data_IF_483972866011
#
_entry.id   IF_483972866011
#
_cell.length_a   1.000
_cell.length_b   1.000
_cell.length_c   1.000
_cell.angle_alpha   90.00
_cell.angle_beta   90.00
_cell.angle_gamma   90.00
#
_symmetry.space_group_name_H-M   'P 1'
#
loop_
_entity.id
_entity.type
_entity.pdbx_description
1 polymer ?
#
# COMPACT_ATOMS: atom_id res chain seq x y z
N UNK A 1 4.89 -16.48 4.71
CA UNK A 1 4.21 -16.67 6.23
C UNK A 1 2.86 -15.51 5.96
N UNK A 2 2.21 -15.93 6.64
CA UNK A 2 1.16 -15.04 6.99
C UNK A 2 1.30 -13.66 7.71
N UNK A 3 0.60 -12.61 7.76
CA UNK A 3 0.88 -11.68 8.40
C UNK A 3 0.48 -11.94 9.47
N UNK A 4 1.34 -10.86 10.82
CA UNK A 4 0.46 -10.47 11.93
C UNK A 4 -0.46 -9.73 11.80
N UNK A 5 -1.73 -9.89 12.62
CA UNK A 5 -2.70 -9.24 12.21
C UNK A 5 -2.79 -7.27 12.92
N UNK A 6 -1.69 -7.80 14.44
CA UNK A 6 -1.15 -6.94 14.90
C UNK A 6 -0.61 -5.39 14.10
N UNK A 7 0.23 -6.45 13.05
CA UNK A 7 1.21 -5.81 12.28
C UNK A 7 0.20 -5.19 11.39
N UNK A 8 -0.78 -5.89 10.69
CA UNK A 8 -1.57 -5.00 9.91
C UNK A 8 -2.20 -3.85 10.20
N UNK A 9 -2.58 -3.95 11.87
CA UNK A 9 -3.71 -3.39 11.83
C UNK A 9 -2.44 -1.34 12.10
N UNK A 10 -1.80 -1.85 12.89
CA UNK A 10 -0.53 -0.87 13.28
C UNK A 10 -0.14 -0.04 12.01
N UNK A 11 -0.29 -0.83 10.54
CA UNK A 11 -0.10 -0.34 9.45
C UNK A 11 -1.21 0.82 8.86
N UNK A 12 -2.50 0.11 9.00
CA UNK A 12 -3.75 0.76 8.78
C UNK A 12 -4.07 2.35 9.61
N UNK A 13 -3.70 2.24 11.00
CA UNK A 13 -3.42 3.55 11.81
C UNK A 13 -2.50 4.71 11.59
N UNK A 14 -1.13 4.13 10.74
CA UNK A 14 -0.17 5.18 10.48
C UNK A 14 -0.52 5.55 9.12
N UNK A 15 -1.84 4.60 8.10
CA UNK A 15 -1.57 5.25 6.90
C UNK A 15 -3.24 6.29 7.27
N UNK A 16 -3.60 5.79 7.71
CA UNK A 16 -5.52 6.43 7.79
C UNK A 16 -5.09 8.22 7.58
N UNK A 17 -4.00 9.02 7.65
CA UNK A 17 -3.73 10.31 7.17
C UNK A 17 -4.06 10.79 5.82
N UNK A 18 -3.46 9.95 5.04
CA UNK A 18 -3.92 9.69 3.94
C UNK A 18 -5.54 9.49 3.00
N UNK A 19 -6.12 8.74 3.89
CA UNK A 19 -7.62 8.74 3.57
C UNK A 19 -8.18 7.02 4.69
N UNK A 20 -9.34 7.18 3.64
CA UNK A 20 -9.58 5.70 4.37
C UNK A 20 -9.23 4.48 3.72
N UNK A 21 -8.32 3.71 4.79
CA UNK A 21 -7.57 2.80 4.50
C UNK A 21 -8.41 1.38 4.94
N UNK A 22 -8.11 0.77 3.65
CA UNK A 22 -8.92 -0.92 4.12
C UNK A 22 -7.76 -1.49 3.83
N UNK A 23 -8.21 -2.87 4.23
CA UNK A 23 -6.59 -4.20 3.60
C UNK A 23 -8.10 -5.44 3.35
N UNK A 24 -7.53 -6.06 2.43
CA UNK A 24 -8.22 -7.32 2.27
C UNK A 24 -7.49 -8.53 2.06
N UNK A 25 -7.62 -9.71 2.93
CA UNK A 25 -7.02 -10.78 2.75
C UNK A 25 -6.46 -11.39 1.79
N UNK A 26 -5.38 -11.80 1.32
CA UNK A 26 -5.82 -12.67 -0.26
C UNK A 26 -4.29 -13.60 0.33
N UNK A 27 -4.61 -14.69 0.75
CA UNK A 27 -3.86 -16.09 0.55
C UNK A 27 -2.30 -15.52 1.78
N UNK A 28 -3.01 -15.35 2.55
CA UNK A 28 -2.33 -15.46 3.82
C UNK A 28 -1.34 -13.52 3.84
N UNK A 29 -1.37 -13.02 3.06
CA UNK A 29 -1.10 -11.68 2.80
C UNK A 29 -2.13 -10.89 2.82
N UNK A 30 -2.13 -9.07 2.41
CA UNK A 30 -3.04 -8.71 2.42
C UNK A 30 -3.00 -7.18 1.10
N UNK A 31 -3.99 -7.04 0.54
CA UNK A 31 -3.87 -5.99 -0.44
C UNK A 31 -4.70 -4.74 0.40
N UNK A 32 -3.37 -3.58 0.33
CA UNK A 32 -4.06 -2.32 0.83
C UNK A 32 -4.47 -1.19 0.14
N UNK A 33 -5.72 -1.10 0.68
CA UNK A 33 -6.40 0.52 -0.25
C UNK A 33 -6.32 1.82 0.70
N UNK A 34 -6.75 2.36 -0.43
CA UNK A 34 -6.79 4.26 0.23
C UNK A 34 -7.84 4.65 -0.30
N UNK A 35 -8.80 4.63 -0.15
CA UNK A 35 -9.88 5.35 -0.94
C UNK A 35 -10.13 4.47 -1.81
N UNK A 36 -10.99 2.90 -2.10
CA UNK A 36 -11.05 2.01 -2.66
C UNK A 36 -9.88 1.76 -3.51
N UNK A 37 -9.06 2.90 -4.00
CA UNK A 37 -7.43 2.44 -5.11
C UNK A 37 -6.30 1.42 -4.27
N UNK A 38 -6.47 0.31 -4.23
CA UNK A 38 -5.25 -0.69 -4.39
C UNK A 38 -3.61 0.21 -4.13
N UNK A 39 -3.15 0.70 -3.13
CA UNK A 39 -1.63 1.30 -3.48
C UNK A 39 -0.85 0.38 -3.01
N UNK A 40 -0.82 -0.72 -2.73
CA UNK A 40 0.35 -1.43 -2.06
C UNK A 40 0.01 -3.16 -1.60
N UNK A 41 1.06 -3.42 -0.69
CA UNK A 41 0.77 -5.08 0.02
C UNK A 41 1.25 -4.89 1.14
N UNK A 42 0.72 -5.87 1.64
CA UNK A 42 1.71 -5.70 3.28
C UNK A 42 1.76 -7.41 3.21
N UNK A 43 2.73 -7.69 3.39
CA UNK A 43 3.24 -9.26 3.26
C UNK A 43 4.28 -9.71 4.35
N UNK A 44 4.36 -10.90 5.04
CA UNK A 44 5.07 -11.33 5.88
C UNK A 44 6.01 -10.40 6.85
N UNK A 45 4.96 -9.15 7.29
CA UNK A 45 4.82 -8.30 8.49
C UNK A 45 6.31 -7.13 7.50
N UNK A 46 5.86 -6.65 6.54
CA UNK A 46 6.58 -5.64 5.37
C UNK A 46 5.85 -5.60 4.98
N UNK A 47 5.58 -3.52 4.76
CA UNK A 47 4.88 -2.69 3.97
C UNK A 47 5.17 -2.90 2.48
N UNK A 48 4.67 -2.76 1.47
CA UNK A 48 5.07 -2.45 0.39
C UNK A 48 4.39 -1.46 -0.73
N UNK A 49 4.91 -0.54 -1.22
CA UNK A 49 3.76 0.33 -2.22
C UNK A 49 4.29 0.35 -3.57
N UNK A 50 2.98 -0.02 -4.53
CA UNK A 50 3.34 0.15 -5.59
C UNK A 50 4.51 1.36 -6.48
N UNK A 51 4.85 1.24 -7.40
CA UNK A 51 5.89 2.03 -8.00
C UNK A 51 5.00 3.03 -8.98
N UNK A 52 5.87 3.96 -8.48
CA UNK A 52 5.19 5.36 -9.34
C UNK A 52 5.83 6.39 -9.02
N UNK A 53 5.87 7.33 -9.98
CA UNK A 53 7.16 8.30 -10.39
C UNK A 53 6.59 9.29 -9.28
N UNK A 54 5.32 9.58 -8.67
CA UNK A 54 5.08 10.84 -7.93
C UNK A 54 5.76 10.23 -6.41
N UNK A 55 5.29 8.75 -6.28
CA UNK A 55 5.66 7.95 -5.05
C UNK A 55 7.20 8.23 -5.09
N UNK A 56 8.01 7.93 -5.93
CA UNK A 56 9.74 7.98 -5.98
C UNK A 56 9.81 9.17 -5.16
N UNK A 57 9.65 10.17 -5.63
CA UNK A 57 9.78 11.60 -5.23
C UNK A 57 10.29 11.47 -3.93
N UNK A 58 8.68 11.13 -3.32
CA UNK A 58 8.33 11.22 -1.96
C UNK A 58 9.42 10.77 -1.00
N UNK A 59 10.25 9.34 -1.63
CA UNK A 59 11.03 8.38 -0.91
C UNK A 59 11.84 8.93 -0.48
N UNK A 60 12.85 8.91 1.18
CA UNK A 60 13.79 9.02 1.18
C UNK A 60 14.98 7.96 1.09
N UNK A 61 14.32 6.69 0.32
CA UNK A 61 15.24 5.70 -0.21
C UNK A 61 14.96 4.63 -0.87
N UNK A 62 15.07 4.61 -2.44
CA UNK A 62 14.11 3.95 -3.28
C UNK A 62 14.84 2.36 -2.60
N UNK A 63 13.99 1.42 -2.46
CA UNK A 63 14.47 -0.04 -2.31
C UNK A 63 13.23 -0.69 -3.01
N UNK A 64 13.38 -1.39 -4.07
CA UNK A 64 13.24 -2.29 -4.55
C UNK A 64 12.92 -3.78 -4.78
N UNK A 65 11.79 -4.27 -4.13
CA UNK A 65 11.70 -5.63 -3.39
C UNK A 65 10.71 -6.41 -4.35
N UNK A 66 10.66 -7.79 -4.64
CA UNK A 66 9.21 -8.66 -4.83
C UNK A 66 8.36 -9.20 -3.63
N UNK A 67 7.00 -8.88 -3.50
CA UNK A 67 6.93 -9.25 -2.24
C UNK A 67 6.86 -10.32 -2.08
N UNK A 68 6.94 -11.43 -3.10
CA UNK A 68 6.30 -12.95 -2.73
C UNK A 68 6.84 -13.47 -4.16
N UNK A 69 7.26 -13.99 -4.78
CA UNK A 69 7.71 -15.29 -5.68
C UNK A 69 7.01 -14.71 -6.81
N UNK A 70 7.37 -14.20 -8.00
CA UNK A 70 6.17 -13.93 -8.97
C UNK A 70 6.20 -12.79 -9.47
N UNK A 71 6.09 -11.96 -8.28
CA UNK A 71 5.71 -10.44 -8.46
C UNK A 71 6.83 -9.79 -8.50
N UNK A 72 6.21 -8.67 -9.32
CA UNK A 72 6.90 -7.07 -10.08
C UNK A 72 7.20 -6.78 -8.47
N UNK A 73 8.25 -6.14 -9.06
CA UNK A 73 9.00 -5.01 -7.78
C UNK A 73 8.05 -4.22 -6.95
N UNK A 74 7.54 -4.18 -6.20
CA UNK A 74 7.19 -2.74 -5.05
C UNK A 74 8.20 -1.53 -4.13
N UNK A 75 7.99 -0.92 -4.10
CA UNK A 75 8.53 0.26 -3.07
C UNK A 75 8.58 -0.87 -1.80
N UNK A 76 9.78 -1.29 -1.17
CA UNK A 76 9.83 -1.68 -0.13
C UNK A 76 9.98 -0.73 1.13
N UNK A 77 8.97 -0.28 2.04
CA UNK A 77 9.02 0.72 2.80
C UNK A 77 9.21 0.27 4.17
N UNK A 78 10.17 0.74 4.91
CA UNK A 78 10.97 0.32 6.16
C UNK A 78 10.09 1.56 7.66
N UNK A 79 10.10 2.75 7.01
CA UNK A 79 9.92 3.52 7.64
C UNK A 79 8.96 3.44 8.24
N UNK A 80 7.95 2.37 8.63
CA UNK A 80 6.39 2.35 8.91
C UNK A 80 6.05 2.83 10.09
N UNK A 81 7.02 3.95 11.08
CA UNK A 81 6.59 4.49 12.09
C UNK A 81 6.07 5.84 11.76
N UNK A 82 7.11 6.39 10.79
CA UNK A 82 6.73 7.82 10.48
C UNK A 82 5.50 7.72 9.84
N UNK A 83 4.11 8.42 10.51
CA UNK A 83 2.68 8.20 9.84
C UNK A 83 2.85 9.37 9.08
N UNK A 84 3.64 10.82 9.12
CA UNK A 84 3.53 11.62 8.05
C UNK A 84 4.12 11.23 6.91
N UNK A 85 5.17 10.58 6.88
CA UNK A 85 5.86 9.84 5.89
C UNK A 85 5.04 9.12 5.03
N UNK A 86 4.35 8.14 5.67
CA UNK A 86 3.37 7.19 5.06
C UNK A 86 2.63 7.65 4.35
N UNK A 87 1.81 9.29 5.15
CA UNK A 87 1.02 9.94 4.38
C UNK A 87 1.13 11.04 3.34
N UNK A 88 2.20 11.26 3.10
CA UNK A 88 2.95 11.75 1.93
C UNK A 88 3.08 11.09 0.87
N UNK A 89 3.71 9.92 1.41
CA UNK A 89 3.64 8.71 0.39
C UNK A 89 2.54 8.18 -0.12
N UNK A 90 1.66 7.86 0.33
CA UNK A 90 0.24 7.35 -0.31
C UNK A 90 -0.45 8.26 -1.01
N UNK A 91 -0.45 9.70 -0.69
CA UNK A 91 -1.44 10.87 -1.37
C UNK A 91 -0.75 10.95 -2.47
N UNK A 92 1.15 10.81 -2.97
CA UNK A 92 1.45 11.17 -4.13
C UNK A 92 1.30 10.45 -4.92
N UNK A 93 0.93 8.66 -4.47
CA UNK A 93 0.80 7.40 -5.21
C UNK A 93 -0.52 7.17 -5.58
N UNK A 94 -1.12 7.68 -4.76
CA UNK A 94 -2.64 7.48 -5.51
C UNK A 94 -3.36 7.67 -6.35
N UNK A 95 -2.98 9.17 -6.85
CA UNK A 95 -3.57 9.39 -8.39
C UNK A 95 -2.53 9.27 -9.05
N UNK A 96 -1.93 8.55 -9.06
CA UNK A 96 -0.73 7.90 -10.07
C UNK A 96 -1.54 6.71 -10.61
N UNK A 97 -2.22 6.00 -9.63
CA UNK A 97 -2.87 4.68 -10.13
C UNK A 97 -3.98 4.49 -10.24
N UNK A 98 -4.30 3.46 -11.06
CA UNK A 98 -5.86 3.35 -12.11
C UNK A 98 -6.68 3.43 -10.66
N UNK A 99 -7.56 3.93 -10.98
CA UNK A 99 -9.23 3.86 -10.06
C UNK A 99 -9.71 2.32 -10.16
N UNK A 100 -10.66 2.32 -9.21
CA UNK A 100 -11.23 1.33 -9.36
C UNK A 100 -12.29 1.27 -10.49
N UNK A 101 -12.37 0.52 -11.61
CA UNK A 101 -13.47 0.37 -12.55
C UNK A 101 -14.52 0.14 -11.92
N UNK A 102 -14.62 -1.26 -11.88
CA UNK A 102 -15.82 -1.73 -11.54
C UNK A 102 -16.95 -1.19 -10.54
N UNK A 103 -16.02 -0.14 -10.03
CA UNK A 103 -17.53 0.30 -9.06
C UNK A 103 -18.39 1.27 -10.06
N UNK A 104 -17.90 1.37 -11.15
CA UNK A 104 -19.28 1.54 -11.50
C UNK A 104 -19.75 0.89 -11.85
N UNK A 105 -20.08 0.42 -11.71
CA UNK A 105 -21.15 0.34 -12.51
C UNK A 105 -21.82 -0.42 -12.32
N UNK A 106 -22.13 -0.51 -12.43
CA UNK A 106 -22.49 -0.87 -12.60
C UNK A 106 -23.86 -0.42 -12.37
N UNK A 107 -24.12 -0.51 -12.74
CA UNK A 107 -24.59 -1.36 -12.94
C UNK A 107 -25.04 -0.61 -13.65
N UNK A 108 -24.71 -0.80 -13.70
CA UNK A 108 -25.22 -1.04 -13.91
C UNK A 108 -25.37 -1.55 -13.66
#
# INVERSE_FOLDING_TARGET
MACNPDFVQYIIDQCSGAGEIAVKKMMGDYCAYCDGVLFGLICDNNLYVKVTGPGRVVLKEVILRSPYDGAKDYFYISDVDDREYLTALIKATIPALPKPKAKKNPMK
#
